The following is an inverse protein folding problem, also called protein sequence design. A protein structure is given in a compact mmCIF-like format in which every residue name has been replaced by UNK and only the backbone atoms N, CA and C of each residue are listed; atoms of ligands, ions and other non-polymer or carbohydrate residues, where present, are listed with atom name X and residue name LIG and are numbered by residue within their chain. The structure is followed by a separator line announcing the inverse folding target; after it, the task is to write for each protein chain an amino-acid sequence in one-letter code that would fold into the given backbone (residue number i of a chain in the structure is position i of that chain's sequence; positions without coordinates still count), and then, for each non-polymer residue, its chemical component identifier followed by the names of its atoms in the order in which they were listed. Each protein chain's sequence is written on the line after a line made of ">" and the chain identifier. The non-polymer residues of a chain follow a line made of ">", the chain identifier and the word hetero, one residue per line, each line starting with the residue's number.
data_IF_123582501844
#
_entry.id   IF_123582501844
#
_cell.length_a   1.000
_cell.length_b   1.000
_cell.length_c   1.000
_cell.angle_alpha   90.00
_cell.angle_beta   90.00
_cell.angle_gamma   90.00
#
_symmetry.space_group_name_H-M   'P 1'
#
loop_
_entity.id
_entity.type
_entity.pdbx_description
1 polymer ?
#
# COMPACT_ATOMS: atom_id res chain seq x y z
N UNK A 1 -12.87 -10.35 -1.48
CA UNK A 1 -12.24 -11.76 -2.21
C UNK A 1 -11.90 -10.61 -3.75
N UNK A 2 -10.57 -9.86 -4.17
CA UNK A 2 -10.66 -8.91 -4.83
C UNK A 2 -9.66 -9.73 -5.86
N UNK A 3 -10.09 -9.53 -7.08
CA UNK A 3 -9.25 -9.55 -8.42
C UNK A 3 -8.60 -8.72 -9.01
N UNK A 4 -7.19 -8.57 -9.03
CA UNK A 4 -6.28 -8.00 -9.52
C UNK A 4 -5.89 -8.18 -10.92
N UNK A 5 -6.12 -8.01 -11.98
CA UNK A 5 -4.89 -7.91 -13.17
C UNK A 5 -3.90 -7.14 -13.46
N UNK A 6 -2.90 -8.10 -12.37
CA UNK A 6 -1.66 -7.25 -12.30
C UNK A 6 -0.77 -7.76 -13.90
N UNK A 7 0.01 -6.94 -14.33
CA UNK A 7 0.81 -7.16 -14.90
C UNK A 7 1.70 -7.93 -14.19
N UNK A 8 2.27 -8.94 -14.79
CA UNK A 8 3.20 -9.99 -14.01
C UNK A 8 4.23 -9.52 -13.35
N UNK A 9 4.96 -8.24 -14.08
CA UNK A 9 5.79 -7.62 -14.10
C UNK A 9 5.70 -7.36 -12.41
N UNK A 10 4.55 -6.46 -11.93
CA UNK A 10 4.59 -5.87 -10.46
C UNK A 10 4.43 -6.82 -9.76
N UNK A 11 3.81 -8.23 -9.67
CA UNK A 11 3.00 -9.05 -9.00
C UNK A 11 4.29 -9.61 -7.77
N UNK A 12 5.19 -9.97 -7.87
CA UNK A 12 6.56 -9.99 -7.17
C UNK A 12 6.66 -9.23 -6.25
N UNK A 13 7.39 -7.72 -6.60
CA UNK A 13 7.45 -6.69 -5.98
C UNK A 13 6.11 -6.88 -4.69
N UNK A 14 5.63 -6.20 -5.09
CA UNK A 14 3.78 -6.49 -4.68
C UNK A 14 3.90 -7.68 -3.39
N UNK A 15 3.75 -8.28 -4.06
CA UNK A 15 3.69 -9.61 -2.92
C UNK A 15 4.90 -9.72 -1.40
N UNK A 16 6.50 -9.56 -2.24
CA UNK A 16 7.05 -9.25 -1.20
C UNK A 16 6.81 -8.41 0.19
N UNK A 17 6.33 -7.16 -1.07
CA UNK A 17 6.07 -5.85 0.17
C UNK A 17 4.50 -6.42 0.97
N UNK A 18 3.72 -7.11 0.68
CA UNK A 18 2.34 -7.67 1.53
C UNK A 18 3.13 -8.90 2.54
N UNK A 19 4.20 -9.78 2.16
CA UNK A 19 4.15 -10.79 2.93
C UNK A 19 5.31 -10.00 3.99
N UNK A 20 5.77 -8.98 3.97
CA UNK A 20 6.27 -8.46 5.61
C UNK A 20 5.81 -7.57 6.03
N UNK A 21 4.43 -6.58 5.24
CA UNK A 21 4.22 -5.40 5.77
C UNK A 21 2.54 -5.96 6.56
N UNK A 22 2.16 -7.16 5.79
CA UNK A 22 0.80 -7.76 6.71
C UNK A 22 1.18 -9.16 7.78
N UNK A 23 2.59 -9.22 8.10
CA UNK A 23 3.01 -9.66 9.28
C UNK A 23 2.69 -8.51 10.61
N UNK A 24 3.03 -7.69 10.56
CA UNK A 24 3.20 -6.38 11.35
C UNK A 24 1.60 -6.32 12.05
N UNK A 25 1.30 -6.66 13.64
CA UNK A 25 0.00 -6.97 14.62
C UNK A 25 -0.56 -5.31 13.98
N UNK A 26 -0.39 -4.45 14.01
CA UNK A 26 -0.82 -2.95 13.65
C UNK A 26 -1.38 -2.96 12.40
N UNK A 27 -0.98 -3.60 11.23
CA UNK A 27 -1.64 -3.32 9.87
C UNK A 27 -2.82 -4.38 9.63
N UNK A 28 -3.75 -3.84 9.70
CA UNK A 28 -5.13 -4.29 8.89
C UNK A 28 -5.06 -4.85 7.65
N UNK A 29 -5.23 -4.08 7.36
CA UNK A 29 -5.37 -4.52 5.79
C UNK A 29 -4.15 -3.65 5.27
N UNK A 30 -4.06 -4.25 3.33
CA UNK A 30 -3.07 -3.76 2.69
C UNK A 30 -3.91 -3.44 1.15
N UNK A 31 -4.00 -2.38 0.80
CA UNK A 31 -4.86 -2.28 -0.86
C UNK A 31 -3.58 -1.64 -1.98
N UNK A 32 -4.08 -2.06 -2.83
CA UNK A 32 -3.20 -1.85 -4.38
C UNK A 32 -4.32 -1.18 -5.35
N UNK A 33 -3.70 -0.35 -6.03
CA UNK A 33 -4.74 0.12 -6.90
C UNK A 33 -4.09 0.81 -8.06
N UNK A 34 -4.14 -0.70 -9.06
CA UNK A 34 -2.71 -0.50 -10.37
C UNK A 34 -3.39 0.78 -11.00
N UNK A 35 -4.81 0.85 -11.18
CA UNK A 35 -4.77 2.47 -12.80
C UNK A 35 -5.37 3.84 -11.42
N UNK A 36 -5.17 3.59 -10.76
CA UNK A 36 -5.33 5.00 -10.25
C UNK A 36 -3.57 5.92 -10.47
N UNK A 37 -3.92 6.28 -11.87
CA UNK A 37 -3.15 7.60 -11.93
C UNK A 37 -3.11 8.78 -11.51
N UNK A 38 -4.09 8.92 -10.50
CA UNK A 38 -4.80 9.82 -10.13
C UNK A 38 -4.10 10.22 -8.77
N UNK A 39 -3.23 9.88 -8.00
CA UNK A 39 -3.05 9.41 -6.91
C UNK A 39 -1.70 9.30 -6.52
N UNK A 40 -0.85 9.87 -6.05
CA UNK A 40 0.85 9.88 -5.68
C UNK A 40 0.86 8.52 -5.10
N UNK A 41 0.03 7.97 -4.92
CA UNK A 41 0.17 6.65 -4.11
C UNK A 41 -1.00 5.52 -4.57
N UNK A 42 0.11 4.31 -5.00
CA UNK A 42 -0.21 3.19 -5.14
C UNK A 42 -1.13 2.05 -4.58
N UNK A 43 -0.19 1.95 -3.50
CA UNK A 43 -0.33 0.93 -1.52
C UNK A 43 -0.92 2.22 -1.22
N UNK A 44 -1.88 1.34 -0.03
CA UNK A 44 -2.36 1.90 0.71
C UNK A 44 -1.94 0.65 1.92
N UNK A 45 -1.45 0.72 3.24
CA UNK A 45 -1.08 0.08 4.25
C UNK A 45 -2.17 1.07 5.45
N UNK A 46 -3.01 0.11 5.66
CA UNK A 46 -4.23 0.45 6.50
C UNK A 46 -3.91 0.04 7.92
N UNK A 47 -3.66 1.00 9.06
CA UNK A 47 -3.54 0.89 10.22
C UNK A 47 -4.54 0.60 11.22
N UNK A 48 -4.65 0.29 12.38
CA UNK A 48 -5.24 0.62 13.64
C UNK A 48 -5.42 2.11 14.20
N UNK A 49 -3.98 2.15 13.91
CA UNK A 49 -3.24 3.55 14.49
C UNK A 49 -2.01 4.00 13.96
N UNK A 50 -1.69 4.78 13.64
CA UNK A 50 -0.50 5.46 13.10
C UNK A 50 0.66 5.39 14.12
N UNK A 51 2.12 4.58 13.98
CA UNK A 51 2.64 5.04 14.60
C UNK A 51 4.42 5.52 13.71
N UNK A 52 5.12 5.83 14.19
CA UNK A 52 6.43 6.10 13.78
C UNK A 52 7.65 4.58 13.22
N UNK A 53 7.04 3.60 14.03
CA UNK A 53 7.78 2.27 13.90
C UNK A 53 7.14 1.59 12.30
N UNK A 54 5.71 2.00 12.37
CA UNK A 54 5.27 1.42 11.23
C UNK A 54 5.56 1.88 9.89
N UNK A 55 5.62 3.54 9.53
CA UNK A 55 6.16 4.62 8.72
C UNK A 55 7.69 4.07 8.21
N UNK A 56 8.43 4.12 9.36
CA UNK A 56 9.86 3.59 9.35
C UNK A 56 9.48 1.87 9.07
N UNK A 57 9.46 0.97 9.14
CA UNK A 57 9.07 -0.33 8.85
C UNK A 57 9.17 -0.44 6.99
N UNK A 58 7.90 0.80 6.99
CA UNK A 58 6.92 0.99 5.45
C UNK A 58 8.25 1.21 4.53
N UNK A 59 8.83 2.07 4.88
CA UNK A 59 10.35 3.23 4.18
C UNK A 59 11.26 1.56 4.13
N UNK A 60 11.61 1.04 4.96
CA UNK A 60 12.96 0.33 5.29
C UNK A 60 12.25 -0.68 3.84
N UNK A 61 11.07 -1.35 3.95
CA UNK A 61 11.06 -2.08 3.10
C UNK A 61 10.90 -1.92 1.42
N UNK A 62 10.58 -0.57 1.64
CA UNK A 62 10.07 0.14 0.28
C UNK A 62 11.75 0.64 -0.34
N UNK A 63 12.97 1.03 0.58
CA UNK A 63 14.19 1.18 -0.03
C UNK A 63 14.74 -0.30 -0.59
N UNK A 64 14.62 -1.51 -0.16
CA UNK A 64 14.99 -3.07 -0.16
C UNK A 64 14.49 -3.01 -1.19
N UNK A 65 13.29 -3.11 -1.48
CA UNK A 65 12.74 -3.56 -2.87
C UNK A 65 12.97 -2.84 -4.30
N UNK A 66 13.39 -1.35 -3.83
CA UNK A 66 13.67 -0.37 -4.54
C UNK A 66 15.07 -0.91 -5.33
N UNK A 67 15.92 -1.33 -4.17
CA UNK A 67 17.38 -1.90 -4.37
C UNK A 67 17.35 -3.18 -5.04
N UNK A 68 16.50 -4.05 -5.04
CA UNK A 68 16.46 -5.25 -5.80
C UNK A 68 15.33 -5.02 -7.40
N UNK A 69 14.19 -4.07 -7.28
CA UNK A 69 13.60 -3.92 -8.64
C UNK A 69 13.86 -2.56 -8.74
N UNK A 70 14.99 -1.84 -9.01
CA UNK A 70 15.05 -0.23 -10.06
C UNK A 70 13.90 0.29 -10.55
N UNK A 71 13.05 -0.68 -11.36
CA UNK A 71 12.08 -0.32 -12.38
C UNK A 71 10.50 -0.26 -11.41
N UNK A 72 10.49 -0.85 -10.82
CA UNK A 72 9.16 -0.68 -9.67
C UNK A 72 9.09 0.90 -8.84
N UNK A 73 7.69 1.35 -9.23
CA UNK A 73 7.16 2.32 -8.60
C UNK A 73 6.11 1.74 -7.81
N UNK A 74 6.33 1.46 -6.40
CA UNK A 74 5.44 1.27 -5.28
C UNK A 74 5.52 2.64 -4.65
N UNK A 75 4.46 3.24 -4.52
CA UNK A 75 4.03 4.58 -3.80
C UNK A 75 3.09 4.03 -2.30
N UNK A 76 3.54 3.34 -1.34
CA UNK A 76 2.90 3.24 -0.52
C UNK A 76 3.02 4.12 0.89
N UNK A 77 1.57 4.65 1.26
CA UNK A 77 0.78 5.59 2.12
C UNK A 77 0.57 4.90 3.35
N UNK A 78 0.75 5.11 4.63
CA UNK A 78 0.27 4.65 5.70
C UNK A 78 -1.15 5.64 6.35
N UNK A 79 -2.26 4.34 6.30
CA UNK A 79 -3.52 5.34 7.05
C UNK A 79 -4.07 4.79 8.02
N UNK A 80 -4.54 5.59 9.19
CA UNK A 80 -5.35 4.92 9.79
C UNK A 80 -6.65 4.72 9.43
N UNK A 81 -7.39 3.46 9.56
CA UNK A 81 -8.39 3.41 9.48
C UNK A 81 -9.63 3.96 9.19
N UNK A 82 -9.93 5.05 10.71
CA UNK A 82 -10.45 6.05 11.21
C UNK A 82 -10.08 7.22 10.61
N UNK A 83 -9.10 7.72 9.58
CA UNK A 83 -8.92 8.92 9.26
C UNK A 83 -9.48 9.48 8.38
N UNK A 84 -9.72 10.97 7.84
CA UNK A 84 -10.47 11.58 7.25
C UNK A 84 -9.91 10.86 5.62
N UNK A 85 -8.24 10.74 5.57
CA UNK A 85 -7.80 10.25 4.35
C UNK A 85 -7.90 8.91 4.19
N UNK A 86 -8.13 7.77 5.01
CA UNK A 86 -8.91 6.68 4.70
C UNK A 86 -10.22 6.67 4.02
N UNK A 87 -11.24 7.85 4.48
CA UNK A 87 -12.34 7.99 3.90
C UNK A 87 -12.51 8.39 2.18
N UNK A 88 -11.40 9.54 2.50
CA UNK A 88 -11.05 10.33 1.06
C UNK A 88 -10.70 9.58 -0.01
N UNK A 89 -9.25 8.56 0.55
CA UNK A 89 -8.52 7.57 -0.76
C UNK A 89 -9.34 6.34 -0.95
N UNK A 90 -9.87 5.88 0.14
CA UNK A 90 -9.81 4.31 0.19
C UNK A 90 -11.82 4.74 0.13
N UNK A 91 -12.75 4.95 0.57
CA UNK A 91 -13.84 4.68 0.96
C UNK A 91 -14.87 5.70 -0.26
N UNK A 92 -14.32 6.91 -0.94
CA UNK A 92 -14.75 7.91 -1.88
C UNK A 92 -14.22 7.76 -2.64
N UNK A 93 -12.56 7.09 -3.39
CA UNK A 93 -12.24 7.00 -4.62
C UNK A 93 -12.38 6.22 -5.27
N UNK A 94 -13.38 5.02 -4.71
CA UNK A 94 -13.65 4.15 -4.93
C UNK A 94 -15.23 4.05 -6.00
N UNK A 95 -15.77 5.05 -5.65
CA UNK A 95 -17.30 5.22 -6.62
C UNK A 95 -17.09 6.71 -6.93
N UNK A 96 -16.63 7.40 -8.08
CA UNK A 96 -17.37 7.81 -9.04
C UNK A 96 -19.11 7.93 -9.12
N UNK A 97 -19.40 8.72 -8.55
CA UNK A 97 -20.83 8.27 -8.84
C UNK A 97 -21.15 8.58 -10.54
#
# INVERSE_FOLDING_TARGET
>A
MLEIPISKEWWKPFHEFLDEISQLKEVEEVLFFEERSLYESNVFVVVSRESEEITKKVAEVMVRLKSKYPWVSLSPMVLEKNSVAYTQFVTKGVHPA
#
